data_IF_547173580692
#
_entry.id   IF_547173580692
#
_cell.length_a   1.000
_cell.length_b   1.000
_cell.length_c   1.000
_cell.angle_alpha   90.00
_cell.angle_beta   90.00
_cell.angle_gamma   90.00
#
_symmetry.space_group_name_H-M   'P 1'
#
loop_
_entity.id
_entity.type
_entity.pdbx_description
1 polymer ?
#
# COMPACT_ATOMS: atom_id res chain seq x y z
N UNK A 1 -33.86 17.12 54.82
CA UNK A 1 -34.67 16.66 53.49
C UNK A 1 -34.71 17.39 52.33
N UNK A 2 -34.01 18.86 52.55
CA UNK A 2 -34.03 20.14 50.78
C UNK A 2 -32.98 19.69 50.34
N UNK A 3 -31.77 18.90 50.31
CA UNK A 3 -30.88 18.79 49.84
C UNK A 3 -30.73 18.09 48.84
N UNK A 4 -31.58 17.18 48.88
CA UNK A 4 -31.60 16.01 47.82
C UNK A 4 -32.23 15.90 46.80
N UNK A 5 -33.32 17.12 46.67
CA UNK A 5 -34.21 17.30 45.64
C UNK A 5 -33.14 18.30 44.55
N UNK A 6 -32.29 18.88 44.95
CA UNK A 6 -31.47 19.95 44.44
C UNK A 6 -30.67 19.24 43.81
N UNK A 7 -30.11 18.47 43.63
CA UNK A 7 -29.00 17.39 43.43
C UNK A 7 -29.67 16.19 42.25
N UNK A 8 -30.64 16.14 42.59
CA UNK A 8 -31.68 15.29 41.30
C UNK A 8 -31.77 16.78 40.04
N UNK A 9 -32.62 17.57 40.61
CA UNK A 9 -32.86 18.46 39.37
C UNK A 9 -31.56 18.98 38.39
N UNK A 10 -30.20 18.94 39.04
CA UNK A 10 -29.06 19.33 38.39
C UNK A 10 -28.85 18.05 37.42
N UNK A 11 -28.84 16.87 37.99
CA UNK A 11 -28.06 15.94 37.40
C UNK A 11 -29.35 15.77 36.28
N UNK A 12 -30.41 16.11 36.41
CA UNK A 12 -31.26 16.14 35.10
C UNK A 12 -31.12 16.95 34.10
N UNK A 13 -30.94 18.14 34.68
CA UNK A 13 -30.58 19.59 33.65
C UNK A 13 -29.60 18.86 32.83
N UNK A 14 -28.81 19.01 33.29
CA UNK A 14 -27.49 18.11 32.88
C UNK A 14 -27.53 17.08 31.64
N UNK A 15 -28.13 15.93 32.23
CA UNK A 15 -28.52 14.83 31.11
C UNK A 15 -29.40 15.44 30.06
N UNK A 16 -29.80 16.22 30.28
CA UNK A 16 -31.37 17.19 29.25
C UNK A 16 -30.69 17.95 28.31
N UNK A 17 -29.62 18.65 28.56
CA UNK A 17 -28.39 19.18 27.96
C UNK A 17 -27.93 18.22 26.85
N UNK A 18 -27.52 17.53 27.47
CA UNK A 18 -26.57 16.55 27.33
C UNK A 18 -27.40 15.86 25.74
N UNK A 19 -28.79 15.37 26.30
CA UNK A 19 -29.31 14.59 24.99
C UNK A 19 -29.36 15.84 23.64
N UNK A 20 -30.17 16.91 24.12
CA UNK A 20 -30.28 17.73 22.91
C UNK A 20 -28.90 18.42 22.22
N UNK A 21 -27.66 18.56 23.53
CA UNK A 21 -26.67 18.58 22.29
C UNK A 21 -26.30 17.32 21.25
N UNK A 22 -26.56 15.95 21.46
CA UNK A 22 -26.32 15.21 20.96
C UNK A 22 -27.60 15.19 19.55
N UNK A 23 -28.61 15.44 19.85
CA UNK A 23 -29.67 15.30 18.67
C UNK A 23 -29.59 16.83 17.84
N UNK A 24 -28.94 17.46 18.56
CA UNK A 24 -28.04 18.80 17.71
C UNK A 24 -27.24 18.65 16.92
N UNK A 25 -25.85 17.80 17.24
CA UNK A 25 -25.18 17.49 16.33
C UNK A 25 -25.49 16.47 15.47
N UNK A 26 -26.00 15.40 15.91
CA UNK A 26 -26.59 14.63 14.65
C UNK A 26 -27.39 15.42 13.62
N UNK A 27 -28.06 16.13 13.91
CA UNK A 27 -28.80 16.78 12.88
C UNK A 27 -28.31 17.86 11.86
N UNK A 28 -27.27 18.83 12.82
CA UNK A 28 -26.07 19.48 12.10
C UNK A 28 -25.35 18.87 11.32
N UNK A 29 -25.14 17.65 11.68
CA UNK A 29 -23.99 16.68 10.82
C UNK A 29 -24.81 16.21 9.58
N UNK A 30 -26.22 15.97 9.42
CA UNK A 30 -26.96 15.91 8.12
C UNK A 30 -27.19 17.02 7.31
N UNK A 31 -27.52 18.03 7.93
CA UNK A 31 -27.49 19.46 7.25
C UNK A 31 -26.05 20.15 6.40
N UNK A 32 -25.13 19.69 7.47
CA UNK A 32 -23.78 20.33 6.79
C UNK A 32 -22.86 19.09 5.31
N UNK A 33 -23.44 18.06 5.69
CA UNK A 33 -23.06 17.19 4.45
C UNK A 33 -23.69 17.89 3.18
N UNK A 34 -24.63 18.78 3.25
CA UNK A 34 -25.32 19.47 2.23
C UNK A 34 -24.79 20.74 1.67
N UNK A 35 -24.09 21.06 2.30
CA UNK A 35 -23.82 22.63 2.46
C UNK A 35 -22.23 23.14 2.12
N UNK A 36 -21.18 21.98 2.04
CA UNK A 36 -19.89 22.13 2.24
C UNK A 36 -19.17 21.22 1.26
N UNK A 37 -19.26 21.56 -0.08
CA UNK A 37 -18.57 21.13 -0.78
C UNK A 37 -17.59 22.79 -1.47
N UNK A 38 -16.32 22.20 -0.43
CA UNK A 38 -14.77 23.13 -0.77
C UNK A 38 -13.80 22.35 0.14
N UNK A 39 -13.48 21.95 -0.85
CA UNK A 39 -11.86 22.30 -0.93
C UNK A 39 -11.11 22.05 0.30
N UNK A 40 -10.80 20.77 0.57
CA UNK A 40 -9.85 20.23 1.35
C UNK A 40 -10.05 19.28 1.14
N UNK A 41 -8.50 18.33 -0.04
CA UNK A 41 -8.68 17.02 -0.05
C UNK A 41 -8.24 16.05 1.29
N UNK A 42 -9.21 15.37 1.72
CA UNK A 42 -8.66 14.45 3.26
C UNK A 42 -8.21 13.46 2.55
N UNK A 43 -6.65 13.36 2.59
CA UNK A 43 -5.96 11.63 2.20
C UNK A 43 -7.09 10.72 3.07
N UNK A 44 -7.43 10.92 4.16
CA UNK A 44 -8.11 9.93 4.92
C UNK A 44 -9.69 10.25 4.05
N UNK A 45 -10.16 8.97 3.88
CA UNK A 45 -11.32 8.96 3.65
C UNK A 45 -12.24 8.36 4.89
N UNK A 46 -13.37 8.50 5.64
CA UNK A 46 -13.83 8.74 6.40
C UNK A 46 -14.81 9.46 7.62
N UNK A 47 -15.53 9.02 8.59
CA UNK A 47 -16.10 9.97 9.27
C UNK A 47 -15.22 9.90 10.75
N UNK A 48 -15.35 11.35 11.18
CA UNK A 48 -14.71 11.56 12.26
C UNK A 48 -15.46 11.86 13.54
N UNK A 49 -15.68 11.09 14.61
CA UNK A 49 -15.97 11.44 16.29
C UNK A 49 -15.00 12.32 16.83
N UNK A 50 -15.14 13.30 17.26
CA UNK A 50 -14.18 14.02 18.41
C UNK A 50 -15.02 14.65 19.54
N UNK A 51 -13.89 14.67 20.34
CA UNK A 51 -14.42 15.00 21.88
C UNK A 51 -14.53 16.48 22.08
N UNK A 52 -15.31 16.79 23.11
CA UNK A 52 -15.07 18.44 23.81
C UNK A 52 -13.64 18.35 23.34
N UNK A 53 -12.00 17.77 23.51
CA UNK A 53 -10.77 18.26 23.52
C UNK A 53 -11.02 17.78 22.14
N UNK A 54 -10.27 18.52 21.34
CA UNK A 54 -9.81 18.87 19.91
C UNK A 54 -8.39 17.76 19.78
N UNK A 55 -7.98 17.68 19.98
CA UNK A 55 -6.67 16.78 20.28
C UNK A 55 -7.34 15.03 20.67
N UNK A 56 -8.69 14.83 21.01
CA UNK A 56 -9.24 13.60 21.00
C UNK A 56 -10.42 13.57 20.24
N UNK A 57 -9.81 12.26 19.21
CA UNK A 57 -10.48 12.22 18.27
C UNK A 57 -10.65 10.67 17.97
N UNK A 58 -11.80 9.74 17.46
CA UNK A 58 -11.52 8.79 16.27
C UNK A 58 -11.95 8.63 15.05
N UNK A 59 -11.53 8.63 14.37
CA UNK A 59 -11.27 8.58 12.24
C UNK A 59 -12.17 6.77 11.87
N UNK A 60 -12.92 7.24 11.61
CA UNK A 60 -13.61 5.55 11.05
C UNK A 60 -13.52 5.49 9.34
N UNK A 61 -12.78 4.59 8.51
CA UNK A 61 -12.60 4.20 7.15
C UNK A 61 -12.76 3.10 6.90
N UNK A 62 -13.36 3.37 5.55
CA UNK A 62 -13.53 1.87 5.12
C UNK A 62 -13.17 1.63 3.04
N UNK A 63 -12.38 1.00 2.56
CA UNK A 63 -12.33 1.00 1.09
C UNK A 63 -12.61 -0.34 0.71
N UNK A 64 -12.75 -0.92 -0.09
CA UNK A 64 -13.22 -1.84 -1.15
C UNK A 64 -12.49 -1.42 -2.60
N UNK A 65 -11.69 -2.69 -3.27
CA UNK A 65 -11.50 -2.66 -4.74
C UNK A 65 -11.76 -4.02 -4.96
N UNK A 66 -12.33 -3.71 -6.29
CA UNK A 66 -12.74 -4.90 -7.23
C UNK A 66 -12.44 -5.20 -8.72
N UNK A 67 -12.61 -6.36 -8.63
CA UNK A 67 -12.02 -6.15 -10.43
C UNK A 67 -12.83 -7.68 -10.71
N UNK A 68 -12.89 -7.67 -12.28
CA UNK A 68 -13.22 -8.48 -13.56
C UNK A 68 -11.68 -8.72 -14.13
N UNK A 69 -11.65 -9.87 -14.42
CA UNK A 69 -10.33 -9.96 -15.39
C UNK A 69 -10.74 -11.14 -16.14
N UNK A 70 -10.58 -11.21 -17.28
CA UNK A 70 -10.78 -11.87 -18.55
C UNK A 70 -8.68 -12.15 -19.03
N UNK A 71 -8.43 -13.34 -18.72
CA UNK A 71 -7.13 -13.75 -18.68
C UNK A 71 -6.69 -14.57 -19.64
N UNK A 72 -5.60 -14.49 -20.57
CA UNK A 72 -5.29 -16.00 -20.99
C UNK A 72 -4.59 -17.15 -20.88
N UNK A 73 -4.45 -17.92 -21.01
CA UNK A 73 -3.91 -19.20 -20.68
C UNK A 73 -4.52 -19.30 -18.87
N UNK A 74 -5.26 -18.78 -18.29
CA UNK A 74 -5.41 -18.91 -17.02
C UNK A 74 -6.84 -20.08 -16.17
N UNK A 75 -7.13 -20.55 -17.77
CA UNK A 75 -7.92 -21.83 -17.03
C UNK A 75 -7.16 -22.82 -17.06
N UNK A 76 -7.78 -23.86 -16.42
CA UNK A 76 -7.24 -24.85 -15.36
C UNK A 76 -6.69 -25.72 -16.20
N UNK A 77 -7.12 -25.77 -17.64
CA UNK A 77 -6.70 -26.60 -18.61
C UNK A 77 -5.01 -25.84 -19.28
N UNK A 78 -5.15 -24.53 -18.58
CA UNK A 78 -3.77 -23.93 -18.81
C UNK A 78 -4.09 -23.05 -20.26
N UNK A 79 -4.91 -23.64 -21.27
CA UNK A 79 -4.98 -23.16 -22.86
C UNK A 79 -5.84 -22.25 -23.25
N UNK A 80 -6.99 -21.61 -22.57
CA UNK A 80 -8.24 -21.05 -22.70
C UNK A 80 -8.14 -19.55 -21.97
N UNK A 81 -9.03 -18.63 -22.33
CA UNK A 81 -9.63 -17.96 -21.56
C UNK A 81 -10.08 -17.85 -20.43
N UNK A 82 -9.67 -17.35 -19.34
CA UNK A 82 -10.17 -17.75 -17.92
C UNK A 82 -10.97 -16.14 -17.17
N UNK A 83 -12.17 -16.51 -16.60
CA UNK A 83 -12.68 -14.73 -16.53
C UNK A 83 -13.28 -14.83 -14.92
N UNK A 84 -12.68 -13.97 -14.01
CA UNK A 84 -12.49 -14.06 -12.43
C UNK A 84 -13.19 -12.50 -12.42
N UNK A 85 -13.82 -12.90 -10.96
CA UNK A 85 -14.57 -11.39 -9.93
C UNK A 85 -13.98 -11.62 -8.82
N UNK A 86 -13.10 -10.99 -8.66
CA UNK A 86 -12.17 -10.42 -7.33
C UNK A 86 -12.47 -9.48 -6.12
N UNK A 87 -13.06 -9.44 -4.99
CA UNK A 87 -12.45 -8.36 -4.01
C UNK A 87 -10.72 -8.31 -3.64
N UNK A 88 -10.21 -7.15 -4.52
CA UNK A 88 -8.85 -7.02 -4.63
C UNK A 88 -8.51 -6.59 -2.87
N UNK A 89 -9.06 -5.72 -2.40
CA UNK A 89 -8.93 -5.27 -0.84
C UNK A 89 -10.25 -5.08 -0.51
N UNK A 90 -10.42 -5.31 0.91
CA UNK A 90 -11.30 -4.92 2.00
C UNK A 90 -10.72 -4.32 2.81
N UNK A 91 -10.96 -2.72 3.40
CA UNK A 91 -10.20 -2.38 4.35
C UNK A 91 -10.70 -1.68 5.19
N UNK A 92 -10.50 -1.41 6.71
CA UNK A 92 -10.78 -0.71 7.67
C UNK A 92 -9.95 -0.08 8.16
N UNK A 93 -10.26 1.38 8.27
CA UNK A 93 -9.04 2.63 8.94
C UNK A 93 -9.99 2.81 10.11
N UNK A 94 -8.78 2.76 11.01
CA UNK A 94 -9.27 3.24 12.48
C UNK A 94 -8.04 4.32 12.74
N UNK A 95 -8.29 5.48 12.83
CA UNK A 95 -7.62 6.56 13.47
C UNK A 95 -7.81 7.22 15.03
N UNK A 96 -6.77 7.11 15.43
CA UNK A 96 -7.54 8.24 16.68
C UNK A 96 -5.82 8.94 17.32
N UNK A 97 -6.95 10.57 17.86
CA UNK A 97 -5.79 11.19 19.07
C UNK A 97 -6.56 10.80 19.83
N UNK A 98 -5.00 10.68 21.02
CA UNK A 98 -5.51 10.82 22.43
C UNK A 98 -4.61 12.27 23.17
N UNK A 99 -3.55 12.33 22.62
CA UNK A 99 -2.93 14.31 22.53
C UNK A 99 -2.53 15.06 21.72
N UNK A 100 -2.34 15.87 21.62
CA UNK A 100 -1.69 16.56 20.37
C UNK A 100 -0.53 16.11 20.10
N UNK A 101 0.11 15.49 20.60
CA UNK A 101 1.45 14.54 19.88
C UNK A 101 1.38 13.02 20.44
N UNK A 102 0.33 12.66 20.85
CA UNK A 102 0.20 10.95 20.60
C UNK A 102 -1.27 10.47 19.99
N UNK A 103 -0.70 9.84 18.89
CA UNK A 103 -2.13 9.51 17.90
C UNK A 103 -1.92 8.11 17.80
N UNK A 104 -2.56 7.12 17.37
CA UNK A 104 -2.73 5.77 16.70
C UNK A 104 -3.45 5.65 15.27
N UNK A 105 -3.04 4.26 15.37
CA UNK A 105 -4.20 3.76 13.87
C UNK A 105 -3.60 2.40 13.45
N UNK A 106 -5.31 1.87 13.51
CA UNK A 106 -5.00 0.61 13.01
C UNK A 106 -6.05 0.04 11.86
N UNK A 107 -5.36 -0.63 11.02
CA UNK A 107 -5.54 -1.02 9.62
C UNK A 107 -5.92 -2.15 9.33
N UNK A 108 -7.02 -2.65 9.21
CA UNK A 108 -7.23 -4.27 8.68
C UNK A 108 -7.44 -4.39 7.06
N UNK A 109 -6.98 -5.69 6.56
CA UNK A 109 -7.00 -5.88 5.22
C UNK A 109 -7.58 -7.47 4.97
N UNK A 110 -8.27 -7.39 4.22
CA UNK A 110 -8.96 -8.84 3.67
C UNK A 110 -7.86 -9.62 2.84
N UNK A 111 -7.66 -10.50 3.68
CA UNK A 111 -6.56 -11.97 2.63
C UNK A 111 -7.35 -12.79 2.64
N UNK A 112 -7.60 -12.96 1.25
CA UNK A 112 -8.11 -14.20 0.82
C UNK A 112 -9.49 -13.80 0.25
N UNK A 113 -10.10 -12.58 0.16
CA UNK A 113 -11.42 -11.99 -0.17
C UNK A 113 -11.87 -12.79 -1.40
N UNK A 114 -10.83 -12.84 -2.40
CA UNK A 114 -11.42 -13.63 -3.66
C UNK A 114 -10.94 -15.29 -3.87
N UNK A 115 -12.64 -15.33 -3.60
CA UNK A 115 -13.22 -16.70 -3.50
C UNK A 115 -12.11 -17.74 -4.65
N UNK A 116 -10.93 -17.39 -5.62
CA UNK A 116 -10.37 -17.98 -6.54
C UNK A 116 -8.39 -18.07 -5.47
N UNK A 117 -8.48 -16.97 -4.95
CA UNK A 117 -7.37 -17.54 -4.35
C UNK A 117 -7.06 -18.71 -3.23
N UNK A 118 -7.93 -19.57 -3.40
CA UNK A 118 -8.02 -21.17 -2.99
C UNK A 118 -7.56 -21.69 -4.29
N UNK A 119 -6.33 -22.26 -4.68
CA UNK A 119 -6.38 -23.04 -5.71
C UNK A 119 -7.49 -24.83 -5.36
N UNK A 120 -8.32 -25.17 -5.68
CA UNK A 120 -9.01 -26.39 -5.73
C UNK A 120 -7.94 -27.35 -5.26
N UNK A 121 -6.81 -27.35 -4.91
CA UNK A 121 -6.17 -28.46 -4.61
C UNK A 121 -6.72 -29.60 -3.90
N UNK A 122 -8.01 -29.89 -3.83
CA UNK A 122 -8.55 -30.40 -2.98
C UNK A 122 -9.18 -31.74 -3.91
N UNK A 123 -9.51 -32.88 -3.10
CA UNK A 123 -9.80 -34.19 -3.76
C UNK A 123 -11.63 -33.81 -4.84
N UNK A 124 -12.03 -34.01 -5.38
CA UNK A 124 -13.28 -33.94 -5.74
C UNK A 124 -14.40 -33.97 -4.39
N UNK A 125 -14.92 -33.06 -4.08
CA UNK A 125 -15.58 -32.82 -2.83
C UNK A 125 -15.07 -31.89 -1.56
N UNK A 126 -13.66 -31.59 -1.83
CA UNK A 126 -13.37 -30.34 -1.48
C UNK A 126 -13.94 -29.35 -0.93
N UNK A 127 -14.59 -29.04 0.58
CA UNK A 127 -15.34 -27.75 1.00
C UNK A 127 -14.34 -26.51 0.36
N UNK A 128 -15.35 -25.43 -0.42
CA UNK A 128 -15.07 -24.22 -0.66
C UNK A 128 -14.35 -23.77 1.10
N UNK A 129 -13.31 -23.92 1.49
CA UNK A 129 -12.74 -22.73 2.17
C UNK A 129 -12.28 -21.93 2.02
N UNK A 130 -13.21 -21.00 2.11
CA UNK A 130 -13.57 -19.42 2.18
C UNK A 130 -13.42 -19.18 3.31
N UNK A 131 -12.29 -19.27 3.24
CA UNK A 131 -11.01 -18.25 4.70
C UNK A 131 -10.86 -17.27 4.29
N UNK A 132 -12.02 -16.23 3.54
CA UNK A 132 -11.50 -14.75 3.81
C UNK A 132 -11.57 -14.39 5.21
N UNK A 133 -9.88 -14.19 5.73
CA UNK A 133 -9.59 -13.55 7.05
C UNK A 133 -9.42 -12.17 6.35
N UNK A 134 -9.87 -11.34 7.76
CA UNK A 134 -9.74 -9.80 7.90
C UNK A 134 -8.76 -9.77 8.42
N UNK A 135 -6.81 -9.79 8.23
CA UNK A 135 -6.28 -9.48 9.23
C UNK A 135 -5.53 -8.06 9.58
N UNK A 136 -5.01 -7.86 10.79
CA UNK A 136 -4.08 -6.57 10.95
C UNK A 136 -3.41 -5.99 9.87
N UNK A 137 -2.89 -5.04 9.12
CA UNK A 137 -1.76 -4.48 8.26
C UNK A 137 -1.10 -3.84 8.86
N UNK A 138 -1.50 -2.45 9.74
CA UNK A 138 -1.07 -1.28 11.08
C UNK A 138 -1.32 -1.32 12.40
N UNK A 139 -0.82 -1.31 13.45
CA UNK A 139 -0.51 -1.32 14.38
C UNK A 139 0.27 -0.32 15.20
N UNK A 140 -0.22 0.92 14.95
CA UNK A 140 0.90 1.96 15.28
C UNK A 140 0.69 3.27 16.09
N UNK A 141 1.12 2.93 16.95
CA UNK A 141 1.22 4.22 17.97
C UNK A 141 2.11 5.53 17.20
N UNK A 142 1.62 6.64 17.41
CA UNK A 142 2.68 7.72 16.65
C UNK A 142 2.93 8.75 17.66
N UNK A 143 3.98 9.32 17.69
CA UNK A 143 4.51 10.45 18.41
C UNK A 143 5.51 11.42 17.51
N UNK A 144 4.25 12.63 17.37
CA UNK A 144 4.61 13.51 16.21
C UNK A 144 4.40 14.53 17.11
N UNK A 145 6.06 15.40 17.36
CA UNK A 145 5.92 16.50 18.01
C UNK A 145 6.24 17.85 17.48
N UNK A 146 6.96 17.53 16.28
CA UNK A 146 7.49 19.13 15.61
C UNK A 146 7.77 18.08 13.70
N UNK A 147 7.14 19.27 13.32
CA UNK A 147 7.66 18.94 11.61
C UNK A 147 9.08 18.36 11.46
N UNK A 148 10.02 18.59 12.21
CA UNK A 148 11.51 17.55 12.29
C UNK A 148 11.51 16.71 12.47
N UNK A 149 10.73 16.27 13.72
CA UNK A 149 11.50 15.00 14.61
C UNK A 149 9.96 14.31 15.13
N UNK A 150 9.86 13.10 14.53
CA UNK A 150 8.42 12.36 14.55
C UNK A 150 9.18 11.17 15.00
N UNK A 151 8.31 9.84 15.73
CA UNK A 151 8.74 8.46 15.70
C UNK A 151 7.30 7.97 15.70
N UNK A 152 7.04 6.47 14.83
CA UNK A 152 6.03 6.04 14.62
C UNK A 152 6.73 4.79 15.41
N UNK A 153 5.95 4.16 16.13
CA UNK A 153 6.40 2.35 16.51
C UNK A 153 5.51 1.25 16.26
N UNK A 154 5.55 0.24 16.06
CA UNK A 154 4.75 -0.51 16.25
C UNK A 154 4.79 -1.58 14.61
N UNK A 155 3.35 -1.98 14.12
CA UNK A 155 3.20 -2.44 12.38
C UNK A 155 3.28 -1.34 11.92
N UNK A 156 4.34 -1.24 10.97
CA UNK A 156 3.87 0.12 10.05
C UNK A 156 4.53 -0.29 8.93
N UNK A 157 4.49 0.47 7.74
CA UNK A 157 5.15 0.65 6.03
C UNK A 157 6.75 1.08 6.53
N UNK A 158 7.83 -0.26 5.70
CA UNK A 158 8.91 0.45 5.77
C UNK A 158 9.79 1.44 4.96
N UNK A 159 9.76 2.51 5.38
CA UNK A 159 10.04 3.76 4.46
C UNK A 159 10.83 3.61 3.48
N UNK A 160 10.81 2.64 2.38
CA UNK A 160 11.48 2.30 1.11
C UNK A 160 10.58 3.01 -0.08
N UNK A 161 10.12 1.84 -1.09
CA UNK A 161 9.70 2.21 -2.34
C UNK A 161 7.83 3.15 -2.44
N UNK A 162 8.21 4.00 -3.16
CA UNK A 162 6.71 5.09 -3.28
C UNK A 162 6.14 3.71 -3.68
N UNK A 163 5.99 2.51 -4.21
CA UNK A 163 4.35 1.75 -4.90
C UNK A 163 4.08 1.19 -3.28
N UNK A 164 4.81 0.90 -2.36
CA UNK A 164 5.01 -0.16 -1.17
C UNK A 164 3.91 1.47 0.01
N UNK A 165 4.40 2.64 -0.33
CA UNK A 165 3.99 3.41 0.91
C UNK A 165 2.63 4.35 0.13
N UNK A 166 2.42 4.02 -0.83
CA UNK A 166 1.03 4.52 -1.15
C UNK A 166 -0.01 3.33 -1.15
N UNK A 167 0.28 1.93 -0.67
CA UNK A 167 -0.80 1.30 -0.59
C UNK A 167 -1.56 1.46 -2.00
N UNK A 168 -2.48 0.11 -1.65
CA UNK A 168 -3.22 -0.49 -3.14
C UNK A 168 -4.67 1.17 -3.24
N UNK A 169 -4.76 1.85 -2.40
CA UNK A 169 -6.13 2.47 -2.57
C UNK A 169 -5.28 3.88 -3.24
N UNK A 170 -3.99 4.11 -3.47
CA UNK A 170 -3.68 5.74 -3.57
C UNK A 170 -2.57 5.11 -5.06
N UNK A 171 -2.42 4.52 -5.13
CA UNK A 171 -2.25 4.77 -6.90
C UNK A 171 -2.94 5.08 -7.75
N UNK A 172 -2.51 5.86 -8.66
CA UNK A 172 -3.96 6.47 -10.08
C UNK A 172 -3.38 5.19 -11.03
N UNK A 173 -2.93 4.08 -10.79
CA UNK A 173 -2.99 2.92 -11.83
C UNK A 173 -3.58 1.80 -11.01
N UNK A 174 -4.91 0.99 -11.39
CA UNK A 174 -5.54 0.00 -10.59
C UNK A 174 -4.14 -0.36 -10.02
N UNK A 175 -3.50 -1.66 -10.70
CA UNK A 175 -2.25 -2.37 -9.82
C UNK A 175 -1.11 -1.51 -9.27
N UNK A 176 -1.32 -0.53 -9.56
CA UNK A 176 -0.28 0.05 -8.89
C UNK A 176 1.68 0.25 -9.35
N UNK A 177 2.31 -0.34 -8.49
CA UNK A 177 3.89 -0.76 -9.10
C UNK A 177 3.62 -2.11 -8.71
N UNK A 178 3.52 -3.01 -10.17
CA UNK A 178 3.45 -4.29 -10.17
C UNK A 178 4.64 -5.30 -9.14
N UNK A 179 6.07 -4.74 -9.31
CA UNK A 179 6.90 -5.72 -9.37
C UNK A 179 8.34 -5.15 -8.98
N UNK A 180 9.52 -5.73 -8.82
CA UNK A 180 9.42 -7.05 -7.26
C UNK A 180 8.15 -6.69 -6.41
N UNK A 181 7.79 -7.00 -5.46
CA UNK A 181 7.69 -6.54 -4.32
C UNK A 181 8.70 -6.33 -3.30
N UNK A 182 8.38 -5.67 -2.57
CA UNK A 182 9.02 -4.87 -1.45
C UNK A 182 9.19 -6.16 -0.65
N UNK A 183 10.44 -6.84 -0.38
CA UNK A 183 10.48 -8.08 0.37
C UNK A 183 10.47 -7.21 1.75
N UNK A 184 10.29 -5.83 2.55
CA UNK A 184 10.22 -5.64 3.63
C UNK A 184 9.08 -6.23 4.84
N UNK A 185 8.23 -6.79 4.14
CA UNK A 185 7.24 -7.64 5.06
C UNK A 185 7.80 -9.18 5.56
N UNK A 186 8.77 -9.77 5.78
CA UNK A 186 8.97 -10.69 6.42
C UNK A 186 8.98 -10.57 7.86
N UNK A 187 8.94 -9.99 8.65
CA UNK A 187 8.57 -9.91 9.88
C UNK A 187 7.70 -11.40 10.71
N UNK A 188 6.81 -11.48 10.19
CA UNK A 188 6.07 -13.21 10.11
C UNK A 188 7.12 -13.98 10.00
N UNK A 189 8.17 -14.13 9.65
CA UNK A 189 9.03 -15.16 9.87
C UNK A 189 8.56 -16.17 8.97
N UNK A 190 10.29 -16.75 8.73
CA UNK A 190 9.87 -17.89 7.83
C UNK A 190 9.79 -19.19 8.81
N UNK A 191 9.01 -20.05 8.38
CA UNK A 191 8.80 -21.23 9.37
C UNK A 191 7.66 -21.08 10.43
N UNK A 192 7.13 -19.56 10.41
CA UNK A 192 6.28 -18.97 11.13
C UNK A 192 5.03 -18.34 11.11
N UNK A 193 4.52 -18.89 9.72
CA UNK A 193 3.29 -18.59 9.16
C UNK A 193 2.79 -17.53 8.84
N UNK A 194 3.08 -17.05 7.76
CA UNK A 194 3.19 -15.79 6.81
C UNK A 194 4.06 -15.05 6.94
N UNK A 195 4.97 -14.41 6.15
CA UNK A 195 5.27 -13.23 5.92
C UNK A 195 4.04 -12.23 6.00
N UNK A 196 3.93 -10.78 6.57
CA UNK A 196 3.55 -10.13 6.49
C UNK A 196 2.76 -9.46 4.89
N UNK A 197 1.99 -8.73 4.73
CA UNK A 197 1.32 -8.30 3.65
C UNK A 197 2.15 -6.96 3.35
N UNK A 198 2.08 -6.38 2.11
CA UNK A 198 1.98 -5.43 1.45
C UNK A 198 2.97 -3.81 2.39
N UNK A 199 4.18 -4.35 2.55
CA UNK A 199 5.41 -3.61 2.49
C UNK A 199 5.57 -3.30 4.00
N UNK A 200 5.17 -3.97 5.20
CA UNK A 200 5.03 -3.60 6.89
C UNK A 200 6.25 -4.48 7.51
N UNK A 201 6.41 -3.91 8.24
CA UNK A 201 7.32 -4.56 9.58
C UNK A 201 6.73 -4.16 10.61
N UNK A 202 7.53 -4.81 11.91
CA UNK A 202 7.53 -4.68 13.43
C UNK A 202 8.34 -3.88 13.88
N UNK A 203 8.39 -2.37 14.03
CA UNK A 203 9.78 -1.70 14.61
C UNK A 203 9.26 -0.26 14.79
N UNK A 204 10.59 0.61 14.59
CA UNK A 204 10.52 2.21 15.03
C UNK A 204 10.85 2.66 13.74
N UNK A 205 10.19 3.98 13.35
CA UNK A 205 10.56 5.07 12.02
C UNK A 205 10.38 5.90 12.55
N UNK A 206 11.65 7.16 12.66
CA UNK A 206 12.28 8.12 12.98
C UNK A 206 11.74 8.72 11.43
N UNK A 207 11.04 9.67 11.43
CA UNK A 207 11.08 10.51 10.59
C UNK A 207 10.79 12.64 10.62
N UNK A 208 10.95 12.99 9.33
CA UNK A 208 10.49 14.47 9.94
C UNK A 208 10.87 15.49 8.39
N UNK A 209 10.69 16.68 8.25
CA UNK A 209 10.79 17.28 7.47
C UNK A 209 11.67 18.36 7.52
N UNK A 210 12.72 19.32 6.69
CA UNK A 210 13.44 20.48 6.45
C UNK A 210 12.94 21.16 5.32
N UNK A 211 12.91 22.06 5.22
CA UNK A 211 12.69 23.34 4.33
C UNK A 211 13.64 24.02 3.84
N UNK A 212 14.32 24.28 3.12
CA UNK A 212 15.95 24.03 2.43
C UNK A 212 15.10 25.13 0.91
N UNK A 213 15.78 26.58 1.09
CA UNK A 213 15.55 27.27 0.17
C UNK A 213 14.37 27.18 -0.86
N UNK A 214 12.78 26.84 0.17
CA UNK A 214 11.37 27.19 -0.68
C UNK A 214 11.32 25.73 -1.48
N UNK A 215 11.82 24.63 -0.99
CA UNK A 215 12.07 22.88 -1.28
C UNK A 215 11.73 22.12 -0.10
N UNK A 216 11.43 21.07 -0.44
CA UNK A 216 10.97 20.17 0.90
C UNK A 216 11.67 18.64 0.99
N UNK A 217 12.20 18.50 2.27
CA UNK A 217 13.38 17.55 2.20
C UNK A 217 12.53 16.60 3.45
N UNK A 218 12.06 15.40 2.70
CA UNK A 218 11.51 14.45 3.68
C UNK A 218 12.42 13.59 3.97
N UNK A 219 13.03 12.80 5.20
CA UNK A 219 13.75 11.58 5.76
C UNK A 219 13.14 10.88 7.02
N UNK A 220 13.23 9.60 6.49
CA UNK A 220 12.92 8.13 7.64
C UNK A 220 13.97 7.80 7.32
N UNK A 221 14.14 7.21 8.80
CA UNK A 221 15.22 6.38 9.19
C UNK A 221 14.33 5.14 10.36
N UNK A 222 14.80 3.76 9.82
CA UNK A 222 13.66 2.53 10.83
C UNK A 222 14.99 1.71 11.14
N UNK A 223 14.13 1.05 12.26
CA UNK A 223 14.66 0.25 12.60
C UNK A 223 13.56 -1.13 13.27
N UNK A 224 13.75 -2.13 12.36
CA UNK A 224 12.56 -3.28 12.34
C UNK A 224 13.14 -4.50 12.51
N UNK A 225 12.43 -5.56 12.96
CA UNK A 225 12.57 -6.89 13.35
C UNK A 225 12.54 -7.64 11.89
N UNK A 226 12.97 -7.61 10.62
CA UNK A 226 12.75 -8.36 9.78
C UNK A 226 12.79 -9.94 9.92
N UNK A 227 13.49 -10.42 8.75
CA UNK A 227 13.29 -11.80 8.97
C UNK A 227 13.75 -12.80 10.42
N UNK A 228 13.00 -13.55 10.66
CA UNK A 228 13.00 -14.26 12.06
C UNK A 228 13.29 -15.47 11.35
N UNK A 229 14.01 -16.08 11.69
CA UNK A 229 14.47 -17.92 11.65
C UNK A 229 13.52 -18.63 12.95
N UNK A 230 13.45 -19.70 13.09
CA UNK A 230 13.29 -20.72 13.88
C UNK A 230 14.95 -21.65 14.14
N UNK A 231 15.42 -21.92 14.94
CA UNK A 231 16.46 -22.84 15.16
C UNK A 231 16.95 -23.75 14.64
N UNK A 232 17.99 -23.87 14.27
CA UNK A 232 18.28 -24.35 12.98
C UNK A 232 17.70 -24.47 11.61
N UNK A 233 16.24 -23.27 11.01
CA UNK A 233 16.24 -23.54 10.40
C UNK A 233 15.79 -21.99 9.29
N UNK A 234 16.49 -21.54 8.36
CA UNK A 234 16.67 -20.78 7.58
C UNK A 234 17.87 -19.82 7.98
N UNK A 235 17.74 -18.63 7.51
CA UNK A 235 18.87 -17.63 7.81
C UNK A 235 19.76 -17.23 8.43
N UNK A 236 18.74 -16.14 9.43
CA UNK A 236 18.72 -15.24 10.16
C UNK A 236 18.81 -16.00 11.95
N UNK A 237 19.83 -16.80 11.91
CA UNK A 237 19.98 -17.53 13.24
C UNK A 237 20.35 -16.28 14.39
N UNK A 238 21.15 -15.43 13.95
CA UNK A 238 21.41 -13.87 15.20
C UNK A 238 20.48 -13.10 15.35
N UNK A 239 19.60 -13.77 15.28
CA UNK A 239 17.77 -12.55 14.95
C UNK A 239 18.41 -10.98 14.84
N UNK A 240 19.17 -10.69 13.81
CA UNK A 240 20.21 -9.72 13.37
C UNK A 240 18.69 -8.29 12.98
N UNK A 241 18.56 -7.36 13.48
CA UNK A 241 17.41 -6.85 12.85
C UNK A 241 17.94 -6.03 11.31
N UNK A 242 16.62 -5.42 11.21
CA UNK A 242 16.54 -4.99 9.70
C UNK A 242 17.02 -3.29 9.50
N UNK A 243 17.34 -2.53 8.57
CA UNK A 243 17.18 -1.21 8.98
C UNK A 243 16.84 -0.55 7.11
N UNK A 244 16.35 0.73 7.56
CA UNK A 244 15.95 1.18 6.00
C UNK A 244 15.80 2.41 6.49
N UNK A 245 15.65 3.38 4.94
CA UNK A 245 15.84 4.87 4.95
C UNK A 245 15.33 5.00 4.15
N UNK A 246 14.60 6.19 3.78
CA UNK A 246 13.82 7.17 2.68
C UNK A 246 14.53 8.88 2.81
N UNK A 247 15.01 8.93 1.73
CA UNK A 247 14.88 10.47 1.59
C UNK A 247 14.89 11.09 0.31
N UNK A 248 13.66 11.77 1.04
CA UNK A 248 13.27 12.24 -0.31
C UNK A 248 12.80 13.72 -0.40
N UNK A 249 13.14 14.38 -2.20
CA UNK A 249 13.60 15.78 -1.97
C UNK A 249 12.00 16.18 -2.81
N UNK A 250 10.94 17.10 -2.38
CA UNK A 250 10.28 17.84 -3.03
C UNK A 250 10.90 18.96 -3.34
N UNK A 251 11.08 19.48 -4.59
CA UNK A 251 11.45 20.24 -5.43
C UNK A 251 10.51 21.16 -6.14
N UNK A 252 9.23 21.15 -6.05
CA UNK A 252 7.97 22.15 -5.95
C UNK A 252 6.98 22.05 -4.70
N UNK A 253 5.71 21.38 -4.91
CA UNK A 253 4.77 21.34 -4.06
C UNK A 253 5.01 20.48 -2.59
N UNK A 254 4.97 20.61 -1.32
CA UNK A 254 5.32 19.56 -0.42
C UNK A 254 4.35 18.42 -0.57
N UNK A 255 4.93 17.34 -1.07
CA UNK A 255 3.79 16.45 -1.08
C UNK A 255 3.15 15.59 0.51
N UNK A 256 4.03 16.28 1.67
CA UNK A 256 3.68 15.25 2.94
C UNK A 256 3.00 16.53 3.22
N UNK A 257 2.15 17.58 2.82
CA UNK A 257 1.66 18.29 3.30
C UNK A 257 0.22 18.11 3.50
N UNK A 258 -0.30 16.73 3.31
CA UNK A 258 -0.80 16.13 3.60
C UNK A 258 -1.01 14.71 3.49
N UNK A 259 -0.01 14.15 3.46
CA UNK A 259 0.02 12.48 3.54
C UNK A 259 0.40 12.55 4.86
N UNK A 260 0.15 11.54 5.33
CA UNK A 260 0.68 10.51 6.77
C UNK A 260 1.71 10.43 7.29
N UNK A 261 2.86 10.85 8.21
CA UNK A 261 3.98 10.80 8.39
C UNK A 261 5.27 10.78 7.10
N UNK A 262 5.42 9.94 6.66
CA UNK A 262 6.32 9.52 5.27
C UNK A 262 5.74 8.70 4.39
N UNK A 263 4.31 8.52 4.04
CA UNK A 263 3.72 7.98 3.45
C UNK A 263 3.65 8.75 1.95
N UNK A 264 3.28 8.07 0.81
CA UNK A 264 3.38 8.99 -0.43
C UNK A 264 2.07 8.35 -1.46
N UNK A 265 1.75 9.02 -2.56
CA UNK A 265 0.85 8.67 -3.43
C UNK A 265 1.09 9.08 -4.64
N UNK A 266 0.57 8.01 -5.30
CA UNK A 266 0.70 7.88 -7.13
C UNK A 266 0.75 9.32 -7.77
N UNK A 267 -0.09 10.35 -7.36
CA UNK A 267 0.07 11.61 -7.56
C UNK A 267 -1.44 12.22 -6.92
N UNK A 268 -1.68 13.29 -7.49
CA UNK A 268 -2.61 13.97 -6.38
C UNK A 268 -3.52 14.79 -7.39
N UNK A 269 -4.28 13.89 -8.43
CA UNK A 269 -5.04 14.83 -9.18
C UNK A 269 -5.25 16.37 -10.07
N UNK A 270 -3.71 16.94 -9.48
CA UNK A 270 -3.40 18.60 -9.72
C UNK A 270 -3.72 18.97 -8.00
N UNK A 271 -4.58 18.61 -7.10
CA UNK A 271 -4.77 19.43 -6.03
C UNK A 271 -3.90 19.52 -5.20
N UNK A 272 -2.35 19.67 -5.38
CA UNK A 272 -1.11 20.38 -4.76
C UNK A 272 -1.01 21.16 -5.78
N UNK A 273 -1.17 21.31 -7.02
CA UNK A 273 -0.43 21.58 -7.90
C UNK A 273 0.62 21.38 -8.96
N UNK A 274 1.61 21.58 -9.19
CA UNK A 274 3.01 21.28 -9.61
C UNK A 274 3.58 20.49 -8.20
N UNK A 275 3.61 19.08 -8.44
CA UNK A 275 4.48 18.16 -7.69
C UNK A 275 5.72 18.08 -8.79
N UNK A 276 7.20 17.96 -7.88
CA UNK A 276 8.10 17.18 -8.41
C UNK A 276 8.75 16.44 -7.61
N UNK A 277 8.96 15.11 -7.13
CA UNK A 277 9.48 14.59 -5.87
C UNK A 277 10.20 13.18 -5.95
N UNK A 278 11.53 13.69 -5.45
CA UNK A 278 12.65 12.50 -5.84
C UNK A 278 13.05 11.98 -4.79
N UNK A 279 13.53 10.32 -5.02
CA UNK A 279 13.57 9.74 -3.55
C UNK A 279 14.73 8.55 -3.89
N UNK A 280 15.29 8.43 -2.93
CA UNK A 280 16.60 7.11 -2.24
C UNK A 280 16.17 6.86 -1.56
N UNK A 281 15.87 5.83 -1.26
CA UNK A 281 16.11 4.46 -0.23
C UNK A 281 16.39 3.42 -0.38
N UNK A 282 16.57 2.59 0.99
CA UNK A 282 17.30 0.96 0.84
C UNK A 282 16.72 0.21 2.37
N UNK A 283 17.11 -0.60 2.10
CA UNK A 283 17.35 -1.88 3.36
C UNK A 283 18.51 -2.41 3.44
N UNK A 284 18.49 -2.92 4.96
CA UNK A 284 19.73 -3.88 5.24
C UNK A 284 19.43 -4.93 6.27
N UNK A 285 19.76 -5.91 6.23
CA UNK A 285 19.64 -6.83 6.79
C UNK A 285 20.61 -7.94 7.04
N UNK A 286 21.71 -7.59 8.24
CA UNK A 286 22.51 -9.13 7.88
C UNK A 286 22.15 -10.54 8.01
N UNK A 287 22.39 -12.15 7.16
CA UNK A 287 21.62 -13.00 7.00
C UNK A 287 19.88 -12.84 6.88
N UNK A 288 19.71 -11.56 6.61
CA UNK A 288 18.02 -11.48 6.12
C UNK A 288 18.06 -12.37 5.08
N UNK A 289 18.49 -13.32 4.40
CA UNK A 289 18.21 -13.78 3.12
C UNK A 289 18.88 -15.31 3.09
N UNK A 290 18.38 -16.46 2.48
CA UNK A 290 19.18 -17.22 2.32
C UNK A 290 18.73 -18.85 3.28
N UNK A 291 19.71 -19.74 3.18
CA UNK A 291 19.47 -20.82 4.15
C UNK A 291 20.03 -20.89 5.39
N UNK A 292 19.62 -21.76 6.37
CA UNK A 292 20.83 -21.98 7.13
C UNK A 292 22.39 -22.13 6.71
N UNK A 293 22.20 -23.23 6.19
CA UNK A 293 23.70 -23.51 5.43
C UNK A 293 24.13 -22.18 4.67
N UNK A 294 23.53 -21.53 3.89
CA UNK A 294 24.24 -20.48 3.00
C UNK A 294 23.51 -19.18 3.62
N UNK A 295 23.70 -18.61 4.45
CA UNK A 295 22.90 -16.87 5.05
C UNK A 295 23.38 -16.18 3.97
N UNK A 296 23.05 -15.33 3.67
CA UNK A 296 23.24 -13.98 2.59
C UNK A 296 22.72 -12.57 3.42
N UNK A 297 23.14 -11.37 3.29
CA UNK A 297 22.74 -10.44 3.65
C UNK A 297 21.83 -9.89 2.88
N UNK A 298 20.22 -9.56 2.90
CA UNK A 298 19.30 -8.79 2.28
C UNK A 298 20.07 -6.99 2.66
N UNK A 299 20.00 -7.11 0.81
CA UNK A 299 20.17 -5.01 0.84
C UNK A 299 19.16 -5.01 -0.35
N UNK A 300 18.91 -3.81 -0.64
CA UNK A 300 18.13 -3.40 -1.28
C UNK A 300 18.45 -1.77 -1.80
N UNK A 301 18.37 -1.32 -2.89
CA UNK A 301 18.67 0.26 -3.58
C UNK A 301 17.35 0.68 -4.17
N UNK A 302 16.65 1.73 -4.16
CA UNK A 302 15.22 1.89 -4.94
C UNK A 302 15.83 3.57 -4.86
N UNK A 303 15.32 3.82 -6.44
CA UNK A 303 14.97 5.08 -6.80
C UNK A 303 13.86 5.61 -7.39
N UNK A 304 12.77 6.80 -6.97
CA UNK A 304 11.69 6.97 -7.40
C UNK A 304 11.70 8.57 -7.92
N UNK A 305 10.92 9.18 -9.05
CA UNK A 305 10.21 10.00 -9.51
C UNK A 305 8.45 10.09 -9.41
N UNK A 306 7.97 11.03 -8.58
CA UNK A 306 6.47 11.31 -8.99
C UNK A 306 6.77 13.21 -9.86
N UNK A 307 6.32 13.20 -10.94
CA UNK A 307 6.09 14.20 -11.49
C UNK A 307 4.14 14.59 -11.67
N UNK A 308 4.13 15.33 -11.43
CA UNK A 308 2.36 16.12 -11.55
C UNK A 308 2.28 17.54 -11.88
N UNK A 309 1.76 17.85 -12.73
CA UNK A 309 2.09 19.13 -13.42
C UNK A 309 0.45 19.51 -13.84
N UNK A 310 0.16 20.49 -13.83
CA UNK A 310 -1.58 21.10 -13.80
C UNK A 310 -1.04 22.05 -15.09
N UNK A 311 -2.14 21.72 -16.30
CA UNK A 311 -1.94 22.44 -17.34
C UNK A 311 -2.93 23.48 -17.57
N UNK A 312 -2.44 24.36 -18.62
CA UNK A 312 -3.59 25.69 -18.14
C UNK A 312 -4.98 25.72 -18.61
N UNK A 313 -5.31 24.51 -19.31
CA UNK A 313 -6.48 24.16 -19.44
C UNK A 313 -7.25 23.48 -17.87
N UNK A 314 -6.40 22.89 -16.86
CA UNK A 314 -6.68 22.58 -15.68
C UNK A 314 -6.50 21.06 -15.99
N UNK A 315 -6.08 20.46 -17.31
CA UNK A 315 -5.77 19.40 -17.34
C UNK A 315 -4.62 18.66 -16.71
N UNK A 316 -4.19 17.82 -15.82
CA UNK A 316 -3.38 17.16 -15.20
C UNK A 316 -2.67 16.06 -15.42
N UNK A 317 -1.21 16.20 -15.86
CA UNK A 317 -0.51 15.02 -16.25
C UNK A 317 0.57 14.87 -14.89
N UNK A 318 0.12 13.45 -15.26
CA UNK A 318 1.21 12.78 -14.19
C UNK A 318 1.92 11.48 -14.22
N UNK A 319 3.25 11.76 -14.23
CA UNK A 319 4.81 10.84 -14.33
C UNK A 319 5.20 10.19 -13.64
N UNK A 320 5.56 8.85 -13.18
CA UNK A 320 5.73 8.02 -11.82
C UNK A 320 6.72 7.10 -12.43
N UNK A 321 7.97 6.91 -12.03
CA UNK A 321 9.10 5.76 -12.03
C UNK A 321 9.78 5.51 -11.26
N UNK A 322 10.04 4.24 -10.76
CA UNK A 322 10.91 3.67 -9.86
C UNK A 322 11.88 2.42 -10.27
N UNK A 323 12.84 2.41 -9.81
CA UNK A 323 14.23 1.50 -9.99
C UNK A 323 14.42 0.92 -8.96
N UNK A 324 14.23 -0.97 -9.31
CA UNK A 324 14.72 -1.18 -7.78
C UNK A 324 15.99 -2.02 -8.27
N UNK A 325 16.83 -2.25 -6.75
CA UNK A 325 17.95 -3.25 -7.28
C UNK A 325 17.87 -4.18 -5.86
N UNK A 326 17.69 -5.19 -5.54
CA UNK A 326 17.94 -6.69 -4.70
C UNK A 326 18.91 -7.33 -5.02
N UNK A 327 20.18 -6.58 -3.95
CA UNK A 327 21.03 -8.26 -3.28
C UNK A 327 20.45 -9.41 -2.29
N UNK A 328 20.07 -10.63 -2.67
CA UNK A 328 19.58 -11.30 -1.92
C UNK A 328 21.01 -12.39 -1.99
N UNK A 329 20.59 -13.68 -1.61
CA UNK A 329 21.17 -14.87 -1.39
C UNK A 329 21.84 -15.51 -3.01
N UNK A 330 22.85 -16.31 -1.96
CA UNK A 330 23.58 -17.21 -3.53
C UNK A 330 22.87 -17.63 -4.09
N UNK A 331 23.24 -18.51 -5.36
CA UNK A 331 22.78 -18.93 -6.03
C UNK A 331 22.75 -20.43 -5.47
N UNK A 332 23.70 -21.06 -4.07
CA UNK A 332 23.98 -22.46 -3.32
C UNK A 332 22.51 -22.43 -2.61
N UNK A 333 22.20 -20.92 -2.04
CA UNK A 333 21.07 -21.57 -0.88
C UNK A 333 19.88 -22.14 -1.79
N UNK A 334 20.05 -21.93 -3.01
CA UNK A 334 18.68 -22.39 -3.55
C UNK A 334 18.43 -23.82 -3.71
N UNK A 335 19.69 -24.24 -3.35
CA UNK A 335 19.20 -25.93 -3.41
C UNK A 335 18.87 -26.88 -2.29
N UNK A 336 18.99 -25.94 -1.31
CA UNK A 336 18.65 -25.56 0.35
C UNK A 336 16.95 -26.11 0.79
N UNK A 337 16.47 -26.93 1.20
CA UNK A 337 15.03 -26.74 1.55
C UNK A 337 14.49 -26.07 2.77
N UNK A 338 15.46 -25.42 3.34
CA UNK A 338 15.07 -23.94 4.25
C UNK A 338 15.24 -22.99 3.72
N UNK A 339 16.06 -22.81 2.22
CA UNK A 339 16.05 -21.46 1.40
C UNK A 339 14.69 -20.53 1.98
N UNK A 340 15.13 -19.44 2.50
CA UNK A 340 14.55 -18.16 2.04
C UNK A 340 14.78 -17.21 1.32
N UNK A 341 14.26 -17.68 0.08
CA UNK A 341 14.78 -16.90 -0.88
C UNK A 341 13.79 -16.06 -2.03
N UNK A 342 14.97 -14.97 -1.81
CA UNK A 342 13.95 -13.64 -2.79
C UNK A 342 14.39 -13.67 -4.23
N UNK A 343 13.78 -12.71 -4.44
CA UNK A 343 14.23 -12.07 -5.99
C UNK A 343 15.55 -11.18 -5.76
N UNK A 344 16.51 -11.69 -6.65
CA UNK A 344 17.84 -10.83 -6.94
C UNK A 344 17.88 -10.05 -8.14
N UNK A 345 17.83 -8.94 -8.41
CA UNK A 345 17.77 -8.46 -9.60
C UNK A 345 17.33 -7.14 -9.31
N UNK A 346 16.86 -6.83 -10.98
CA UNK A 346 16.65 -5.18 -10.74
C UNK A 346 15.79 -5.43 -11.45
N UNK A 347 14.21 -4.49 -11.07
CA UNK A 347 13.53 -3.58 -11.72
C UNK A 347 13.23 -2.56 -12.36
N UNK A 348 12.04 -1.99 -12.97
CA UNK A 348 11.73 -0.51 -13.51
C UNK A 348 10.19 -0.38 -13.74
N UNK A 349 9.68 0.33 -13.04
CA UNK A 349 8.48 0.46 -13.31
C UNK A 349 7.86 1.86 -13.72
N UNK A 350 7.34 2.32 -14.50
CA UNK A 350 6.98 3.45 -15.01
C UNK A 350 5.44 3.46 -15.70
N UNK A 351 5.08 5.09 -15.50
CA UNK A 351 3.63 5.39 -16.18
C UNK A 351 3.52 6.55 -16.41
N UNK A 352 2.18 7.27 -16.94
CA UNK A 352 2.30 8.55 -17.06
C UNK A 352 0.54 8.20 -17.56
N UNK A 353 0.13 9.58 -17.17
CA UNK A 353 -1.59 9.77 -17.03
C UNK A 353 -1.79 10.85 -17.23
N UNK A 354 -2.85 11.00 -17.95
CA UNK A 354 -3.14 12.55 -18.48
C UNK A 354 -4.71 12.98 -17.99
N UNK A 355 -5.36 13.44 -16.90
CA UNK A 355 -6.74 13.54 -16.40
C UNK A 355 -7.20 14.93 -17.18
N UNK A 356 -8.09 14.62 -17.81
CA UNK A 356 -8.75 15.91 -18.67
C UNK A 356 -9.33 16.63 -18.17
N UNK A 357 -9.65 18.10 -17.89
CA UNK A 357 -9.96 19.11 -17.64
C UNK A 357 -11.83 18.69 -17.14
N UNK A 358 -12.40 18.27 -18.41
CA UNK A 358 -14.17 18.00 -18.37
C UNK A 358 -14.67 17.31 -17.56
N UNK A 359 -15.26 17.32 -17.37
CA UNK A 359 -16.43 16.65 -16.32
C UNK A 359 -17.53 15.94 -17.52
N UNK A 360 -17.56 14.49 -17.39
CA UNK A 360 -18.44 13.76 -18.40
C UNK A 360 -19.30 12.99 -17.50
N UNK A 361 -20.87 13.16 -17.37
CA UNK A 361 -21.34 12.78 -16.47
C UNK A 361 -20.71 13.29 -14.73
N UNK A 362 -20.85 12.22 -13.91
CA UNK A 362 -19.99 12.78 -12.52
C UNK A 362 -18.41 12.28 -12.37
N UNK A 363 -18.00 12.74 -13.70
CA UNK A 363 -16.60 12.21 -13.32
C UNK A 363 -15.69 12.82 -14.20
N UNK A 364 -14.26 12.60 -14.69
CA UNK A 364 -13.65 12.69 -15.05
C UNK A 364 -12.90 11.90 -15.57
N UNK A 365 -12.10 11.93 -17.42
CA UNK A 365 -11.25 10.62 -17.95
C UNK A 365 -9.68 10.67 -17.18
N UNK A 366 -9.02 9.87 -17.55
CA UNK A 366 -7.76 9.64 -17.37
C UNK A 366 -6.95 8.51 -18.14
N UNK A 367 -6.87 8.49 -19.41
CA UNK A 367 -6.19 7.38 -20.33
C UNK A 367 -4.59 7.61 -19.84
N UNK A 368 -4.04 6.50 -19.14
CA UNK A 368 -2.79 6.12 -19.06
C UNK A 368 -2.17 4.89 -19.61
N UNK A 369 -0.80 4.63 -19.66
CA UNK A 369 0.08 4.11 -20.11
C UNK A 369 1.46 3.63 -19.29
N UNK A 370 1.39 2.06 -18.67
CA UNK A 370 2.36 1.79 -17.63
C UNK A 370 3.35 0.63 -18.52
N UNK A 371 4.53 0.67 -18.33
CA UNK A 371 5.64 -0.30 -18.54
C UNK A 371 6.46 -0.62 -17.06
N UNK A 372 6.63 -1.95 -17.53
CA UNK A 372 7.52 -2.50 -16.30
C UNK A 372 8.61 -3.91 -17.31
N UNK A 373 9.45 -4.00 -16.17
CA UNK A 373 10.46 -4.59 -16.78
C UNK A 373 11.35 -5.05 -15.33
N UNK A 374 11.32 -6.43 -15.56
CA UNK A 374 12.37 -6.75 -14.49
C UNK A 374 13.57 -8.24 -15.08
N UNK A 375 14.55 -7.74 -14.26
CA UNK A 375 15.78 -9.07 -14.94
C UNK A 375 16.37 -9.12 -13.69
N UNK A 376 15.93 -10.92 -13.45
CA UNK A 376 16.41 -11.37 -12.28
C UNK A 376 17.97 -11.80 -12.59
N UNK A 377 18.95 -11.99 -11.77
CA UNK A 377 20.37 -12.40 -12.26
C UNK A 377 20.40 -13.95 -12.26
N UNK A 378 19.33 -14.42 -12.01
CA UNK A 378 19.96 -16.29 -11.85
C UNK A 378 18.46 -16.65 -12.99
N UNK A 379 17.74 -16.07 -13.72
CA UNK A 379 17.36 -16.33 -15.29
C UNK A 379 17.99 -16.71 -16.25
N UNK A 380 17.84 -17.89 -16.89
CA UNK A 380 18.34 -17.60 -18.03
C UNK A 380 17.48 -17.37 -19.17
N UNK A 381 17.55 -16.31 -19.74
CA UNK A 381 16.63 -15.92 -21.04
C UNK A 381 16.50 -14.79 -20.79
N UNK A 382 16.82 -13.51 -20.27
CA UNK A 382 16.51 -12.05 -20.28
C UNK A 382 15.28 -11.97 -19.24
N UNK A 383 15.25 -10.52 -19.65
CA UNK A 383 14.55 -9.59 -18.73
C UNK A 383 13.13 -9.99 -19.11
N UNK A 384 11.81 -9.88 -18.33
CA UNK A 384 10.76 -9.98 -18.21
C UNK A 384 10.04 -8.46 -18.50
N UNK A 385 9.19 -8.36 -19.64
CA UNK A 385 8.63 -6.81 -19.98
C UNK A 385 6.83 -6.70 -19.87
N UNK A 386 6.30 -6.14 -19.23
CA UNK A 386 4.94 -5.51 -18.90
C UNK A 386 4.09 -4.57 -19.36
N UNK A 387 3.37 -4.77 -20.67
CA UNK A 387 2.76 -3.30 -20.88
C UNK A 387 1.60 -3.45 -20.72
N UNK A 388 0.87 -1.96 -20.23
CA UNK A 388 -0.58 -1.59 -19.65
C UNK A 388 -0.85 -1.05 -20.42
N UNK A 389 -2.11 -0.55 -20.82
CA UNK A 389 -2.76 0.48 -21.08
C UNK A 389 -4.12 0.38 -20.66
N UNK A 390 -4.89 1.79 -20.47
CA UNK A 390 -5.89 1.56 -19.76
C UNK A 390 -6.30 3.32 -19.32
N UNK A 391 -7.73 3.06 -19.50
CA UNK A 391 -8.76 4.59 -18.98
C UNK A 391 -9.25 4.28 -17.90
N UNK A 392 -9.08 4.97 -17.00
CA UNK A 392 -9.57 5.32 -15.48
C UNK A 392 -10.76 6.53 -15.61
N UNK A 393 -11.78 6.23 -14.88
CA UNK A 393 -12.99 7.35 -14.82
C UNK A 393 -13.06 7.89 -13.25
N UNK A 394 -12.39 8.79 -13.17
CA UNK A 394 -12.16 9.18 -11.87
C UNK A 394 -13.78 10.48 -11.79
N UNK A 395 -13.91 9.53 -10.54
CA UNK A 395 -15.36 10.36 -9.82
C UNK A 395 -14.99 11.80 -9.05
N UNK A 396 -14.01 10.58 -7.88
CA UNK A 396 -13.84 11.90 -6.25
C UNK A 396 -12.38 11.56 -6.66
N UNK A 397 -11.53 11.46 -6.68
CA UNK A 397 -9.87 10.89 -6.73
C UNK A 397 -9.77 9.83 -6.49
N UNK A 398 -8.82 9.64 -5.76
CA UNK A 398 -8.90 8.18 -4.54
C UNK A 398 -9.94 7.65 -4.24
N UNK A 399 -10.64 8.20 -4.07
CA UNK A 399 -11.98 7.93 -2.82
C UNK A 399 -13.32 6.79 -4.34
N UNK A 400 -13.45 7.37 -5.26
CA UNK A 400 -14.51 6.64 -6.26
C UNK A 400 -13.47 6.81 -7.31
N UNK A 401 -13.40 5.78 -8.51
CA UNK A 401 -12.99 5.52 -9.19
C UNK A 401 -13.12 4.36 -10.03
N UNK A 402 -13.51 4.19 -11.64
CA UNK A 402 -13.67 2.89 -12.05
C UNK A 402 -11.74 2.83 -13.31
N UNK A 403 -11.62 1.69 -13.56
CA UNK A 403 -10.72 1.86 -14.23
C UNK A 403 -10.93 0.45 -15.36
N UNK A 404 -10.65 0.66 -16.61
CA UNK A 404 -10.45 -0.22 -17.39
C UNK A 404 -9.61 -0.17 -18.27
N UNK A 405 -8.43 -1.56 -18.35
CA UNK A 405 -7.20 -1.64 -19.00
C UNK A 405 -6.73 -3.21 -19.58
N UNK A 406 -5.71 -2.90 -20.88
CA UNK A 406 -5.91 -4.27 -20.86
C UNK A 406 -4.15 -4.00 -20.76
N UNK A 407 -3.40 -5.45 -20.38
CA UNK A 407 -2.31 -5.33 -20.15
C UNK A 407 -1.71 -7.35 -20.91
N UNK A 408 -0.19 -6.56 -21.30
CA UNK A 408 0.34 -8.00 -22.29
C UNK A 408 1.33 -7.93 -21.44
N UNK A 409 2.00 -9.20 -20.83
CA UNK A 409 2.79 -10.11 -20.15
C UNK A 409 4.00 -10.30 -21.11
N UNK A 410 5.30 -10.01 -21.38
CA UNK A 410 6.08 -10.89 -22.62
C UNK A 410 6.09 -12.28 -22.26
N UNK A 411 6.31 -13.43 -22.78
CA UNK A 411 5.76 -14.55 -22.79
C UNK A 411 6.75 -15.37 -21.36
N UNK A 412 7.38 -14.57 -20.33
CA UNK A 412 7.93 -14.92 -19.36
C UNK A 412 7.39 -14.26 -17.67
N UNK A 413 6.30 -13.19 -17.75
CA UNK A 413 5.24 -12.52 -16.92
C UNK A 413 4.11 -13.43 -16.95
N UNK A 414 3.85 -14.17 -15.65
CA UNK A 414 2.62 -14.61 -15.24
C UNK A 414 1.32 -13.48 -14.47
N UNK A 415 0.89 -14.24 -13.28
CA UNK A 415 -0.25 -13.72 -13.08
C UNK A 415 0.68 -13.32 -11.69
N UNK A 416 0.27 -12.19 -11.00
CA UNK A 416 0.74 -12.41 -9.41
C UNK A 416 0.77 -13.29 -8.45
N UNK A 417 1.28 -14.23 -8.16
CA UNK A 417 0.68 -14.85 -7.02
C UNK A 417 1.14 -14.13 -5.27
N UNK A 418 0.21 -13.95 -4.95
CA UNK A 418 0.50 -13.05 -4.04
C UNK A 418 0.98 -13.06 -2.70
N UNK A 419 1.69 -14.67 -3.09
CA UNK A 419 2.19 -15.43 -1.98
C UNK A 419 3.15 -15.58 -2.33
N UNK A 420 4.47 -14.86 -3.02
CA UNK A 420 5.66 -14.78 -3.26
C UNK A 420 6.67 -15.48 -3.47
N UNK A 421 6.44 -17.02 -1.86
CA UNK A 421 7.72 -17.50 -1.40
C UNK A 421 7.74 -18.99 -2.20
N UNK A 422 7.96 -19.30 -3.35
CA UNK A 422 8.14 -20.95 -4.00
C UNK A 422 9.76 -21.03 -3.64
N UNK A 423 9.69 -22.19 -3.48
CA UNK A 423 11.00 -22.99 -3.43
C UNK A 423 11.96 -22.90 -4.97
N UNK A 424 11.28 -22.32 -5.83
CA UNK A 424 11.88 -22.38 -7.34
C UNK A 424 12.35 -21.18 -7.14
N UNK A 425 13.58 -20.81 -8.27
CA UNK A 425 14.15 -19.95 -9.01
C UNK A 425 13.56 -18.46 -9.22
N UNK A 426 12.65 -19.58 -9.82
CA UNK A 426 11.78 -18.99 -11.28
C UNK A 426 10.44 -18.34 -10.74
N UNK A 427 9.85 -17.96 -9.32
CA UNK A 427 9.01 -17.45 -8.90
C UNK A 427 9.06 -17.03 -7.21
N UNK A 428 10.36 -16.72 -6.80
CA UNK A 428 10.89 -16.41 -5.79
C UNK A 428 10.73 -14.69 -5.45
N UNK A 429 9.42 -13.90 -5.17
CA UNK A 429 9.50 -12.69 -5.38
C UNK A 429 9.64 -11.75 -6.51
N UNK A 430 9.16 -12.24 -7.27
CA UNK A 430 8.94 -11.42 -8.81
C UNK A 430 7.30 -11.20 -8.98
N UNK A 431 6.66 -11.93 -8.25
CA UNK A 431 5.37 -11.38 -8.71
C UNK A 431 4.65 -11.59 -9.90
N UNK A 432 5.72 -12.18 -11.34
CA UNK A 432 5.27 -12.82 -12.34
C UNK A 432 6.02 -13.79 -12.09
N UNK A 433 5.23 -15.30 -13.05
CA UNK A 433 5.65 -16.05 -12.83
C UNK A 433 5.90 -16.56 -14.20
N UNK A 434 7.08 -17.21 -14.34
CA UNK A 434 7.19 -17.72 -15.91
C UNK A 434 6.56 -18.37 -16.81
N UNK A 435 6.19 -18.10 -17.92
CA UNK A 435 5.59 -18.55 -18.96
C UNK A 435 6.27 -18.66 -20.36
N UNK A 436 6.10 -19.75 -20.58
CA UNK A 436 7.02 -19.39 -21.89
C UNK A 436 6.02 -18.74 -23.21
N UNK A 437 4.65 -18.11 -22.81
CA UNK A 437 4.00 -17.51 -23.81
C UNK A 437 3.61 -16.31 -23.30
N UNK A 438 3.36 -15.59 -24.13
CA UNK A 438 2.73 -14.20 -23.65
C UNK A 438 1.22 -14.22 -23.01
N UNK A 439 0.85 -13.60 -22.29
CA UNK A 439 -0.16 -13.50 -22.03
C UNK A 439 -0.89 -11.92 -21.58
N UNK A 440 -2.00 -12.07 -22.10
CA UNK A 440 -2.86 -10.93 -22.36
C UNK A 440 -4.16 -11.17 -21.53
N UNK A 441 -4.58 -9.94 -20.62
CA UNK A 441 -5.43 -9.67 -19.93
C UNK A 441 -6.04 -8.48 -19.99
N UNK A 442 -7.85 -8.69 -19.51
CA UNK A 442 -8.37 -7.46 -19.74
C UNK A 442 -8.83 -7.43 -18.50
N UNK A 443 -8.81 -6.20 -17.63
CA UNK A 443 -9.81 -5.98 -16.30
C UNK A 443 -9.93 -4.65 -16.75
N UNK A 444 -11.74 -4.71 -15.89
CA UNK A 444 -12.30 -4.04 -15.60
C UNK A 444 -12.60 -3.72 -13.73
N UNK A 445 -12.38 -2.64 -13.17
CA UNK A 445 -11.83 -2.65 -11.60
C UNK A 445 -12.78 -1.21 -11.40
N UNK A 446 -13.35 -1.47 -10.16
CA UNK A 446 -14.31 -0.45 -9.04
C UNK A 446 -13.03 0.11 -7.59
N UNK A 447 -12.79 1.06 -7.83
CA UNK A 447 -12.15 1.64 -6.39
C UNK A 447 -13.16 2.21 -5.99
N UNK A 448 -13.31 1.85 -4.54
CA UNK A 448 -14.05 2.99 -3.51
C UNK A 448 -13.65 2.80 -2.28
N UNK A 449 -13.43 4.25 -1.16
CA UNK A 449 -13.26 4.37 -0.16
C UNK A 449 -13.68 5.75 0.59
N UNK A 450 -14.21 5.45 1.90
CA UNK A 450 -14.46 6.87 2.50
C UNK A 450 -13.76 6.72 3.68
#
# INVERSE_FOLDING_TARGET
MKVDQTREAVTMKVAEKRRWKILLVAGATMALVAGMVSTVPSVYAGGTIMSDDEDKYISLGMGIRTSFTSGEDRSASGAQWDNTFAVDNARVYINGGIHKYVKFTFNTECFNCSVNGGGINGPPGGQFNGNSNMGLIDAIGKFEFTRTINFWVGRTLVPTERGELNGPFYHQVYDGFRTPFNQSDISGGFGRGGAGAFGRDNGVVFFGKVDPGGTHVLYALSVFTGLQSAAGFGPNQRSTLKYAGRLQWNLLADEQANNPGYYTAGGYYGDYGDVLALAVSGEYQNQGVGSFANPSPYKTFIADILYEKVLADKGVFTFNAEYKRYWTQSLAAYSDADCFCMFNGTSFTTYALYLFPQEIGIGRFQPYGRYTYINSVYQDGGGQDEYEGGLNYVISGFNARLSAYWRQDSGNAGPRNGAGFTSSLNAAGTGLTPSSKHSDAFVAALQLQY
#
